data_IF_986283531699
#
_entry.id   IF_986283531699
#
_cell.length_a   1.000
_cell.length_b   1.000
_cell.length_c   1.000
_cell.angle_alpha   90.00
_cell.angle_beta   90.00
_cell.angle_gamma   90.00
#
_symmetry.space_group_name_H-M   'P 1'
#
loop_
_entity.id
_entity.type
_entity.pdbx_description
1 polymer ?
#
# COMPACT_ATOMS: atom_id res chain seq x y z
N UNK A 1 -20.67 -10.02 5.28
CA UNK A 1 -19.29 -9.64 4.69
C UNK A 1 -18.48 -9.04 5.87
N UNK A 2 -19.36 -7.95 6.88
CA UNK A 2 -18.29 -7.84 8.38
C UNK A 2 -17.97 -8.77 9.09
N UNK A 3 -18.38 -10.77 9.01
CA UNK A 3 -17.84 -11.05 10.25
C UNK A 3 -16.49 -11.62 9.50
N UNK A 4 -16.60 -11.68 8.20
CA UNK A 4 -14.63 -12.23 7.26
C UNK A 4 -13.78 -10.87 7.12
N UNK A 5 -14.14 -9.94 7.41
CA UNK A 5 -13.23 -9.06 7.48
C UNK A 5 -12.77 -8.85 9.44
N UNK A 6 -14.12 -8.72 9.79
CA UNK A 6 -13.15 -9.00 11.67
C UNK A 6 -12.61 -10.47 11.57
N UNK A 7 -12.88 -11.26 10.97
CA UNK A 7 -11.69 -12.16 11.04
C UNK A 7 -10.12 -12.01 10.82
N UNK A 8 -10.43 -11.10 9.28
CA UNK A 8 -9.34 -10.61 8.90
C UNK A 8 -8.76 -9.98 9.87
N UNK A 9 -9.33 -8.68 10.65
CA UNK A 9 -8.64 -7.73 11.46
C UNK A 9 -7.91 -8.98 12.51
N UNK A 10 -8.50 -9.58 13.40
CA UNK A 10 -8.32 -10.05 14.31
C UNK A 10 -6.87 -10.80 13.84
N UNK A 11 -6.46 -11.88 12.67
CA UNK A 11 -5.41 -12.03 12.48
C UNK A 11 -4.49 -11.33 11.97
N UNK A 12 -4.87 -9.66 11.73
CA UNK A 12 -3.84 -8.84 11.40
C UNK A 12 -3.37 -8.30 12.71
N UNK A 13 -3.82 -8.24 13.45
CA UNK A 13 -3.70 -8.09 14.99
C UNK A 13 -2.70 -9.05 15.59
N UNK A 14 -2.74 -10.36 15.81
CA UNK A 14 -1.64 -11.21 15.83
C UNK A 14 -0.08 -10.91 15.14
N UNK A 15 -0.91 -10.82 13.49
CA UNK A 15 0.72 -10.88 12.58
C UNK A 15 1.62 -9.61 13.22
N UNK A 16 0.67 -8.59 13.26
CA UNK A 16 1.32 -7.08 14.01
C UNK A 16 1.83 -7.14 15.25
N UNK A 17 1.18 -7.97 15.77
CA UNK A 17 1.82 -8.46 17.69
C UNK A 17 3.61 -9.39 17.45
N UNK A 18 3.14 -10.11 16.15
CA UNK A 18 4.25 -11.32 16.41
C UNK A 18 5.57 -10.13 15.45
N UNK A 19 4.93 -9.13 14.88
CA UNK A 19 6.18 -8.25 13.97
C UNK A 19 7.18 -7.29 15.12
N UNK A 20 6.04 -6.82 16.21
CA UNK A 20 7.19 -6.19 17.60
C UNK A 20 7.41 -7.16 18.45
N UNK A 21 7.54 -8.74 18.46
CA UNK A 21 7.84 -9.28 19.03
C UNK A 21 9.51 -9.57 18.70
N UNK A 22 10.63 -8.89 19.49
CA UNK A 22 12.20 -9.46 19.16
C UNK A 22 12.56 -10.77 19.01
N UNK A 23 11.93 -11.65 19.60
CA UNK A 23 12.17 -13.52 19.45
C UNK A 23 12.08 -13.78 17.94
N UNK A 24 11.31 -12.90 16.97
CA UNK A 24 11.31 -13.42 15.81
C UNK A 24 12.72 -13.32 14.89
N UNK A 25 12.78 -14.24 14.12
CA UNK A 25 13.68 -14.41 13.09
C UNK A 25 14.05 -13.39 11.54
N UNK A 26 14.69 -12.80 10.98
CA UNK A 26 14.51 -11.95 10.29
C UNK A 26 13.59 -12.53 9.17
N UNK A 27 13.48 -13.64 8.79
CA UNK A 27 12.69 -14.50 7.76
C UNK A 27 11.14 -14.69 8.23
N UNK A 28 11.18 -15.10 9.17
CA UNK A 28 9.63 -14.82 9.80
C UNK A 28 8.98 -13.70 10.03
N UNK A 29 9.43 -12.63 10.47
CA UNK A 29 9.29 -11.37 10.14
C UNK A 29 9.01 -10.91 8.88
N UNK A 30 9.63 -11.15 7.69
CA UNK A 30 9.46 -10.96 6.46
C UNK A 30 7.91 -12.26 5.91
N UNK A 31 8.08 -13.07 6.62
CA UNK A 31 6.45 -13.43 6.22
C UNK A 31 5.56 -13.65 6.95
N UNK A 32 5.58 -12.69 7.75
CA UNK A 32 4.78 -12.23 8.54
C UNK A 32 4.25 -10.64 7.85
N UNK A 33 5.27 -10.17 7.57
CA UNK A 33 4.71 -8.59 6.87
C UNK A 33 4.05 -9.02 5.79
N UNK A 34 4.48 -9.94 5.06
CA UNK A 34 4.27 -10.52 3.52
C UNK A 34 2.24 -10.60 3.92
N UNK A 35 2.26 -11.63 4.53
CA UNK A 35 0.81 -12.13 5.31
C UNK A 35 -0.35 -10.57 5.52
N UNK A 36 0.15 -9.74 6.18
CA UNK A 36 -0.30 -8.46 6.94
C UNK A 36 -0.69 -8.03 5.43
N UNK A 37 0.44 -7.78 4.40
CA UNK A 37 -0.15 -6.91 3.42
C UNK A 37 -1.22 -7.57 2.66
N UNK A 38 -1.18 -9.20 2.03
CA UNK A 38 -1.92 -9.71 1.57
C UNK A 38 -3.45 -9.14 2.25
N UNK A 39 -3.62 -9.75 3.51
CA UNK A 39 -4.73 -9.48 4.17
C UNK A 39 -4.85 -8.12 4.43
N UNK A 40 -4.36 -7.23 4.54
CA UNK A 40 -5.18 -5.99 4.04
C UNK A 40 -5.30 -5.51 2.85
N UNK A 41 -4.76 -5.93 2.07
CA UNK A 41 -5.18 -5.32 0.69
C UNK A 41 -6.36 -6.12 0.20
N UNK A 42 -6.57 -7.39 0.73
CA UNK A 42 -7.68 -8.46 0.59
C UNK A 42 -9.14 -7.48 1.24
N UNK A 43 -8.77 -6.79 2.43
CA UNK A 43 -9.64 -6.17 3.11
C UNK A 43 -9.81 -4.52 2.43
N UNK A 44 -9.18 -4.16 1.71
CA UNK A 44 -9.44 -2.89 1.02
C UNK A 44 -9.87 -3.15 -0.19
N UNK A 45 -9.88 -4.35 -0.81
CA UNK A 45 -10.58 -4.61 -1.88
C UNK A 45 -12.02 -5.55 -1.71
N UNK A 46 -12.25 -5.36 -0.99
CA UNK A 46 -13.27 -6.35 -0.29
C UNK A 46 -14.33 -5.63 -0.01
N UNK A 47 -14.30 -4.61 0.95
CA UNK A 47 -14.92 -4.18 1.67
C UNK A 47 -14.33 -2.62 2.15
N UNK A 48 -13.99 -1.54 1.64
CA UNK A 48 -13.31 -0.40 1.48
C UNK A 48 -14.24 0.13 2.87
N UNK A 49 -15.22 0.23 3.29
CA UNK A 49 -16.00 1.14 4.28
C UNK A 49 -15.63 0.52 5.38
N UNK A 50 -15.37 -0.69 5.55
CA UNK A 50 -15.07 -1.34 6.77
C UNK A 50 -14.06 -1.11 6.89
N UNK A 51 -13.00 -1.41 6.07
CA UNK A 51 -11.07 -1.66 5.97
C UNK A 51 -11.26 0.07 6.67
N UNK A 52 -11.48 1.04 6.06
CA UNK A 52 -11.30 2.75 6.57
C UNK A 52 -11.80 2.81 7.62
N UNK A 53 -13.01 2.55 8.41
CA UNK A 53 -13.53 2.82 9.64
C UNK A 53 -12.69 2.22 10.42
N UNK A 54 -11.72 0.81 9.93
CA UNK A 54 -10.82 0.21 10.95
C UNK A 54 -9.41 0.47 10.75
N UNK A 55 -9.08 2.01 9.75
CA UNK A 55 -7.84 2.43 9.55
C UNK A 55 -6.52 1.38 9.36
N UNK A 56 -7.35 0.67 8.25
CA UNK A 56 -6.37 -0.59 7.76
C UNK A 56 -5.60 0.05 7.00
N UNK A 57 -5.76 1.01 6.69
CA UNK A 57 -4.79 2.09 5.11
C UNK A 57 -3.81 2.83 5.99
N UNK A 58 -4.09 3.32 7.35
CA UNK A 58 -3.02 3.57 8.09
C UNK A 58 -1.97 2.60 8.41
N UNK A 59 -2.86 1.41 9.27
CA UNK A 59 -2.15 0.22 9.75
C UNK A 59 -0.90 -0.39 8.50
N UNK A 60 -1.83 -0.66 7.57
CA UNK A 60 -1.13 -0.97 6.49
C UNK A 60 0.02 -0.25 6.18
N UNK A 61 0.25 0.99 5.87
CA UNK A 61 1.36 1.90 5.95
C UNK A 61 2.53 2.01 6.94
N UNK A 62 1.86 1.98 8.09
CA UNK A 62 3.02 2.14 9.20
C UNK A 62 3.44 0.98 10.04
N UNK A 63 3.00 -0.34 9.84
CA UNK A 63 2.90 -1.66 10.56
C UNK A 63 4.00 -2.08 8.87
N UNK A 64 3.28 -2.49 7.83
CA UNK A 64 4.19 -3.08 6.79
C UNK A 64 5.19 -2.70 6.60
N UNK A 65 5.49 -1.28 6.37
CA UNK A 65 6.38 -0.33 5.14
C UNK A 65 6.72 0.55 6.07
N UNK A 66 6.24 1.72 6.72
CA UNK A 66 7.22 3.00 7.23
C UNK A 66 7.84 2.49 8.71
N UNK A 67 7.64 1.50 9.49
CA UNK A 67 8.75 1.16 10.61
C UNK A 67 9.84 0.30 9.93
N UNK A 68 9.79 -0.26 8.83
CA UNK A 68 10.76 -1.32 8.14
C UNK A 68 11.59 0.13 7.61
N UNK A 69 11.54 0.99 6.91
CA UNK A 69 12.00 1.74 6.27
C UNK A 69 12.36 3.08 6.90
N UNK A 70 11.89 3.29 7.94
CA UNK A 70 12.43 4.11 9.19
C UNK A 70 13.70 3.25 9.56
N UNK A 71 13.71 2.16 10.45
CA UNK A 71 14.58 1.15 10.91
C UNK A 71 15.78 1.62 9.91
N UNK A 72 15.78 0.61 8.83
CA UNK A 72 16.77 0.64 7.69
C UNK A 72 17.11 1.79 7.00
N UNK A 73 16.66 3.20 6.82
CA UNK A 73 17.13 4.82 6.93
C UNK A 73 18.11 5.09 7.72
N UNK A 74 17.74 4.34 9.08
CA UNK A 74 18.76 4.38 10.57
C UNK A 74 19.91 4.49 10.47
N UNK A 75 19.36 2.78 9.84
CA UNK A 75 20.68 2.23 9.93
C UNK A 75 21.44 2.74 8.85
N UNK A 76 21.47 2.52 7.72
CA UNK A 76 22.07 3.22 6.28
C UNK A 76 22.76 4.57 6.31
N UNK A 77 22.39 5.61 7.35
CA UNK A 77 22.80 6.75 7.81
C UNK A 77 23.87 6.78 8.94
N UNK A 78 23.92 5.36 9.72
CA UNK A 78 24.79 5.46 10.86
C UNK A 78 25.84 4.98 9.80
N UNK A 79 27.07 6.15 10.10
CA UNK A 79 28.37 6.07 9.63
C UNK A 79 29.10 4.64 9.98
N UNK A 80 29.10 4.61 11.11
CA UNK A 80 29.87 3.39 11.86
C UNK A 80 29.30 2.43 11.94
N UNK A 81 28.13 1.97 11.10
CA UNK A 81 27.73 0.69 11.33
C UNK A 81 28.55 -0.34 10.30
N UNK A 82 28.79 -1.17 10.74
CA UNK A 82 30.52 -1.86 9.47
C UNK A 82 29.22 -2.39 7.97
N UNK A 83 27.69 -2.67 8.30
CA UNK A 83 26.60 -3.37 7.33
C UNK A 83 25.82 -2.44 6.81
N UNK A 84 26.50 -1.15 6.68
CA UNK A 84 25.93 -0.21 5.79
C UNK A 84 25.53 0.08 4.40
N UNK A 85 26.54 -0.67 3.67
CA UNK A 85 26.25 -0.98 2.42
C UNK A 85 25.16 -2.02 1.88
N UNK A 86 25.36 -2.86 2.74
CA UNK A 86 24.09 -4.15 2.53
C UNK A 86 22.83 -3.39 3.24
N UNK A 87 22.95 -2.68 4.00
CA UNK A 87 21.41 -2.23 4.71
C UNK A 87 21.03 -1.33 3.61
N UNK A 88 21.98 -0.80 2.92
CA UNK A 88 21.24 0.69 1.96
C UNK A 88 21.21 -0.42 0.78
N UNK A 89 21.34 -1.18 0.36
CA UNK A 89 21.04 -2.16 -0.94
C UNK A 89 18.90 -3.16 -0.24
N UNK A 90 19.85 -3.34 0.95
CA UNK A 90 18.59 -4.28 1.72
C UNK A 90 16.91 -2.68 1.41
N UNK A 91 17.68 -1.60 1.81
CA UNK A 91 16.21 -0.57 1.77
C UNK A 91 16.33 -0.23 0.38
N UNK A 92 17.04 -0.04 -0.85
CA UNK A 92 16.64 -0.20 -2.00
C UNK A 92 15.60 -1.20 -2.38
N UNK A 93 16.02 -2.76 -1.95
CA UNK A 93 14.97 -3.67 -2.46
C UNK A 93 13.42 -3.50 -1.75
N UNK A 94 13.39 -3.01 -0.64
CA UNK A 94 12.26 -3.10 0.09
C UNK A 94 11.85 -1.85 -0.54
N UNK A 95 12.18 -0.68 -0.68
CA UNK A 95 11.08 0.87 -1.46
C UNK A 95 10.79 0.39 -2.66
N UNK A 96 11.88 -0.83 -3.39
CA UNK A 96 11.15 -1.35 -4.90
C UNK A 96 10.23 -2.13 -5.08
N UNK A 97 10.07 -2.94 -3.79
CA UNK A 97 8.91 -4.40 -3.43
C UNK A 97 8.00 -3.06 -2.92
N UNK A 98 8.02 -2.12 -1.68
CA UNK A 98 6.78 -1.51 -1.57
C UNK A 98 5.87 -0.39 -2.74
N UNK A 99 7.04 0.04 -3.55
CA UNK A 99 6.26 0.85 -4.59
C UNK A 99 5.63 -0.29 -6.23
N UNK A 100 5.98 -1.36 -5.86
CA UNK A 100 5.21 -2.30 -6.98
C UNK A 100 3.67 -3.01 -6.08
N UNK A 101 3.79 -2.73 -4.83
CA UNK A 101 2.69 -3.33 -4.24
C UNK A 101 2.00 -2.35 -4.59
N UNK A 102 1.65 -0.95 -3.76
CA UNK A 102 0.90 0.30 -4.08
C UNK A 102 0.48 0.24 -5.28
N UNK A 103 1.80 0.33 -6.27
CA UNK A 103 1.19 0.40 -7.75
C UNK A 103 -0.26 -0.57 -7.85
N UNK A 104 -0.21 -2.27 -8.00
CA UNK A 104 -0.74 -3.02 -7.88
C UNK A 104 -1.76 -2.89 -7.12
N UNK A 105 -2.21 -2.30 -5.58
CA UNK A 105 -3.11 -1.90 -4.90
C UNK A 105 -4.26 -0.91 -5.97
N UNK A 106 -3.24 0.13 -5.88
CA UNK A 106 -4.09 1.16 -7.04
C UNK A 106 -4.65 0.74 -8.36
N UNK A 107 -4.14 -0.17 -8.85
CA UNK A 107 -4.17 -0.61 -10.58
C UNK A 107 -5.85 -1.38 -9.91
N UNK A 108 -5.42 -2.15 -8.62
CA UNK A 108 -6.93 -3.45 -7.84
C UNK A 108 -8.33 -2.10 -7.68
N UNK A 109 -7.84 -1.37 -6.65
CA UNK A 109 -8.72 -0.53 -6.50
C UNK A 109 -9.36 0.10 -7.69
N UNK A 110 -8.82 0.72 -8.26
CA UNK A 110 -8.99 1.28 -9.66
C UNK A 110 -10.24 0.71 -10.24
N UNK A 111 -9.62 -0.70 -10.73
CA UNK A 111 -10.34 -1.66 -11.16
C UNK A 111 -11.90 -2.06 -11.15
N UNK A 112 -11.74 -2.39 -9.48
CA UNK A 112 -13.13 -2.69 -9.13
C UNK A 112 -13.82 -1.95 -8.24
N UNK A 113 -12.99 -0.22 -8.68
CA UNK A 113 -14.20 0.60 -7.72
C UNK A 113 -14.40 1.77 -9.13
N UNK A 114 -14.22 0.93 -10.37
CA UNK A 114 -14.43 1.91 -11.39
C UNK A 114 -13.85 3.65 -11.52
N UNK A 115 -13.20 3.49 -10.74
CA UNK A 115 -12.25 5.04 -10.48
C UNK A 115 -11.41 5.34 -12.03
N UNK A 116 -12.00 6.48 -12.93
CA UNK A 116 -11.59 6.93 -13.88
C UNK A 116 -9.78 7.97 -13.34
N UNK A 117 -9.03 6.98 -13.31
CA UNK A 117 -7.93 7.70 -12.74
C UNK A 117 -7.23 8.38 -14.31
N UNK A 118 -6.50 9.53 -14.19
CA UNK A 118 -5.84 10.12 -15.53
C UNK A 118 -4.87 9.26 -16.11
N UNK A 119 -4.16 8.49 -15.19
CA UNK A 119 -2.78 7.70 -15.11
C UNK A 119 -2.93 6.39 -15.59
N UNK A 120 -4.57 6.06 -15.57
CA UNK A 120 -5.09 4.00 -16.62
C UNK A 120 -4.18 4.46 -17.83
N UNK A 121 -3.60 3.82 -18.11
CA UNK A 121 -3.25 2.69 -19.02
C UNK A 121 -4.40 1.90 -19.25
N UNK A 122 -5.24 1.95 -20.02
CA UNK A 122 -6.48 1.33 -20.03
C UNK A 122 -6.18 0.04 -20.52
N UNK A 123 -6.35 -1.22 -20.38
CA UNK A 123 -6.31 -2.54 -20.73
C UNK A 123 -6.85 -2.61 -22.39
N UNK A 124 -7.69 -1.44 -22.69
CA UNK A 124 -7.98 -1.97 -23.85
C UNK A 124 -6.71 -1.43 -24.71
N UNK A 125 -5.66 -0.60 -24.25
CA UNK A 125 -4.27 -0.33 -25.43
C UNK A 125 -3.61 -0.60 -25.27
N UNK A 126 -3.24 -1.67 -24.18
CA UNK A 126 -1.72 -2.50 -24.20
C UNK A 126 -2.03 -3.94 -24.91
N UNK A 127 -3.35 -4.83 -25.17
CA UNK A 127 -3.29 -5.95 -25.88
C UNK A 127 -3.28 -7.27 -24.96
N UNK A 128 -3.10 -7.06 -23.88
CA UNK A 128 -2.54 -8.26 -22.50
C UNK A 128 -4.28 -8.67 -22.50
N UNK A 129 -4.37 -9.64 -22.65
CA UNK A 129 -5.21 -10.84 -22.78
C UNK A 129 -6.17 -10.92 -21.25
N UNK A 130 -7.65 -10.19 -21.18
CA UNK A 130 -7.85 -10.07 -20.15
C UNK A 130 -7.78 -11.19 -19.34
N UNK A 131 -7.25 -11.49 -18.20
CA UNK A 131 -7.32 -12.39 -17.07
C UNK A 131 -8.23 -12.26 -16.37
N UNK A 132 -9.57 -12.31 -16.67
CA UNK A 132 -10.90 -12.52 -15.73
C UNK A 132 -10.87 -13.39 -14.92
N UNK A 133 -9.69 -13.55 -14.11
CA UNK A 133 -10.26 -14.04 -12.25
C UNK A 133 -10.60 -13.38 -11.50
N UNK A 134 -11.87 -13.62 -12.08
CA UNK A 134 -13.03 -13.28 -11.13
C UNK A 134 -13.13 -13.87 -9.77
N UNK A 135 -12.41 -13.23 -8.84
CA UNK A 135 -12.61 -13.19 -7.60
C UNK A 135 -14.14 -12.77 -7.24
N UNK A 136 -15.12 -13.95 -7.48
CA UNK A 136 -16.26 -13.69 -7.25
C UNK A 136 -16.69 -13.88 -5.54
N UNK A 137 -15.87 -12.99 -4.84
CA UNK A 137 -16.04 -12.79 -3.50
C UNK A 137 -16.99 -11.20 -3.61
N UNK A 138 -18.47 -11.67 -3.26
CA UNK A 138 -18.84 -10.63 -2.97
C UNK A 138 -18.12 -9.33 -2.51
N UNK A 139 -18.67 -8.13 -3.44
CA UNK A 139 -17.45 -6.68 -2.97
C UNK A 139 -18.81 -5.95 -2.25
N UNK A 140 -18.11 -5.15 -1.56
CA UNK A 140 -19.20 -4.11 -0.87
C UNK A 140 -18.94 -2.83 -1.84
N UNK A 141 -19.78 -2.81 -2.73
CA UNK A 141 -19.67 -1.44 -3.20
C UNK A 141 -19.77 0.05 -2.65
N UNK A 142 -18.19 0.34 -2.46
CA UNK A 142 -18.05 1.63 -1.67
C UNK A 142 -18.58 3.23 -2.31
N UNK A 143 -18.78 3.82 -1.31
CA UNK A 143 -19.08 5.26 -1.72
C UNK A 143 -17.54 5.81 -2.69
N UNK A 144 -18.17 6.83 -3.43
CA UNK A 144 -17.18 7.47 -4.25
C UNK A 144 -16.20 8.24 -3.66
N UNK A 145 -16.58 8.80 -2.56
CA UNK A 145 -15.45 9.14 -1.77
C UNK A 145 -14.61 8.72 -1.37
N UNK A 146 -14.92 7.59 -0.59
CA UNK A 146 -14.05 5.96 0.19
C UNK A 146 -13.39 6.09 -1.14
N UNK A 147 -13.28 5.60 -2.40
CA UNK A 147 -12.14 5.70 -3.76
C UNK A 147 -11.60 6.91 -3.67
N UNK A 148 -11.93 7.90 -3.95
CA UNK A 148 -11.40 8.66 -4.13
C UNK A 148 -10.03 9.06 -3.14
N UNK A 149 -10.46 9.16 -1.99
CA UNK A 149 -9.67 9.03 -0.89
C UNK A 149 -8.30 8.03 -0.84
N UNK A 150 -8.88 6.85 -1.28
CA UNK A 150 -8.02 5.92 -0.36
C UNK A 150 -7.00 5.29 -1.91
N UNK A 151 -7.53 5.82 -3.64
CA UNK A 151 -6.26 6.30 -4.55
C UNK A 151 -5.57 7.19 -4.01
N UNK A 152 -6.16 8.10 -3.44
CA UNK A 152 -5.18 9.39 -3.13
C UNK A 152 -3.89 8.67 -2.02
N UNK A 153 -4.45 8.12 -1.13
CA UNK A 153 -3.49 7.33 -0.15
C UNK A 153 -2.76 6.74 -0.12
N UNK A 154 -2.84 5.89 -1.47
CA UNK A 154 -1.97 5.25 -1.98
C UNK A 154 -1.12 6.16 -3.57
N UNK A 155 -1.43 7.29 -4.04
CA UNK A 155 -0.85 8.07 -4.52
C UNK A 155 0.41 8.69 -3.85
N UNK A 156 -0.55 9.19 -2.48
CA UNK A 156 0.98 9.83 -1.72
C UNK A 156 1.93 9.02 -0.80
N UNK A 157 1.39 7.73 -0.98
CA UNK A 157 2.98 6.60 -0.68
C UNK A 157 3.45 6.50 -1.45
N UNK A 158 3.22 6.44 -2.38
CA UNK A 158 3.41 6.09 -3.70
C UNK A 158 5.08 7.53 -3.80
N UNK A 159 4.11 8.54 -4.00
CA UNK A 159 5.47 9.92 -4.02
C UNK A 159 5.99 9.53 -2.64
N UNK A 160 6.06 9.15 -1.40
CA UNK A 160 7.01 8.93 -0.38
C UNK A 160 7.55 7.86 -0.90
N UNK A 161 7.44 6.84 -1.23
CA UNK A 161 8.60 5.84 -1.68
C UNK A 161 9.58 6.46 -2.37
N UNK A 162 9.07 7.02 -3.74
CA UNK A 162 9.73 7.41 -4.91
C UNK A 162 10.40 8.91 -4.15
N UNK A 163 10.31 10.02 -3.35
CA UNK A 163 11.08 10.71 -2.29
C UNK A 163 12.17 9.77 -2.08
N UNK A 164 11.93 8.68 -1.04
CA UNK A 164 13.14 7.71 -0.39
C UNK A 164 13.85 6.91 -1.59
N UNK A 165 13.76 7.28 -2.66
CA UNK A 165 14.37 6.72 -3.79
C UNK A 165 14.89 7.65 -4.63
N UNK A 166 15.06 9.03 -3.90
CA UNK A 166 15.16 9.92 -4.91
C UNK A 166 15.38 10.25 -6.18
N UNK A 167 13.63 9.66 -6.34
CA UNK A 167 13.17 9.83 -7.57
C UNK A 167 12.00 10.95 -7.98
N UNK A 168 12.64 12.87 -7.80
CA UNK A 168 11.80 13.61 -7.16
C UNK A 168 11.26 14.01 -8.38
N UNK A 169 11.41 13.64 -9.51
CA UNK A 169 10.35 13.63 -10.57
C UNK A 169 9.27 13.01 -10.52
N UNK A 170 9.40 11.82 -10.29
CA UNK A 170 8.73 10.77 -10.01
C UNK A 170 7.65 10.94 -9.05
N UNK A 171 8.01 11.47 -7.81
CA UNK A 171 7.33 11.71 -6.36
C UNK A 171 6.52 13.11 -6.82
N UNK A 172 6.89 13.93 -7.07
CA UNK A 172 6.08 15.14 -7.92
C UNK A 172 5.04 14.88 -8.64
N UNK A 173 5.49 13.94 -9.59
CA UNK A 173 3.91 13.29 -10.57
C UNK A 173 2.76 12.62 -9.66
N UNK A 174 3.41 12.14 -8.45
CA UNK A 174 2.32 10.76 -7.75
C UNK A 174 2.15 11.98 -6.86
N UNK A 175 2.10 13.12 -6.42
CA UNK A 175 1.53 14.15 -4.98
C UNK A 175 0.65 14.80 -6.45
N UNK A 176 1.23 15.35 -7.16
CA UNK A 176 0.20 15.95 -8.25
C UNK A 176 -1.38 14.96 -8.72
N UNK A 177 -1.43 13.92 -9.10
CA UNK A 177 -2.28 13.24 -9.22
C UNK A 177 -2.80 13.03 -7.58
N UNK A 178 -2.50 12.69 -6.83
CA UNK A 178 -3.34 12.97 -5.47
C UNK A 178 -4.02 14.00 -4.94
N UNK A 179 -3.60 15.23 -5.54
CA UNK A 179 -3.89 16.21 -5.19
C UNK A 179 -5.36 16.41 -6.11
N UNK A 180 -5.30 16.18 -7.68
CA UNK A 180 -6.54 15.78 -8.45
C UNK A 180 -7.44 14.87 -8.37
N UNK A 181 -7.35 13.71 -7.48
CA UNK A 181 -8.28 12.74 -6.72
C UNK A 181 -9.43 13.86 -5.93
N UNK A 182 -8.58 14.70 -4.94
CA UNK A 182 -9.62 15.91 -3.96
C UNK A 182 -10.29 16.43 -4.77
N UNK A 183 -11.56 16.78 -5.23
CA UNK A 183 -12.01 18.18 -5.54
C UNK A 183 -11.76 19.28 -4.49
N UNK A 184 -11.32 20.40 -5.24
CA UNK A 184 -10.62 21.43 -4.63
C UNK A 184 -11.81 21.56 -3.53
N UNK A 185 -11.81 21.84 -2.51
CA UNK A 185 -12.86 22.68 -1.32
C UNK A 185 -12.27 24.23 -1.26
N UNK A 186 -12.54 24.18 -2.59
CA UNK A 186 -12.07 26.05 -3.29
C UNK A 186 -13.05 26.10 -4.77
N UNK A 187 -14.08 26.83 -4.25
CA UNK A 187 -14.82 27.57 -5.07
C UNK A 187 -16.70 27.32 -4.41
N UNK A 188 -17.04 27.62 -2.79
CA UNK A 188 -18.39 28.35 -2.82
C UNK A 188 -17.64 29.67 -1.78
#
# INVERSE_FOLDING_TARGET
MSLLCAQYLRQAEVLKADMTDSKLGPAEAWTSRQALQDLYQKMLVTDLEYALDKKVEQDLWNHAFKNQITTLQGQAKNRSNPNRSEVQANLSLFLEAASGFYTQLLQELCTVFNVDLPCRVKSSQLGIISNKQTHTSAIVKPQSSSCSYICQHCLVHLGDIARYRNQTSQAESYYRHAAQLVPSNGEL
#
